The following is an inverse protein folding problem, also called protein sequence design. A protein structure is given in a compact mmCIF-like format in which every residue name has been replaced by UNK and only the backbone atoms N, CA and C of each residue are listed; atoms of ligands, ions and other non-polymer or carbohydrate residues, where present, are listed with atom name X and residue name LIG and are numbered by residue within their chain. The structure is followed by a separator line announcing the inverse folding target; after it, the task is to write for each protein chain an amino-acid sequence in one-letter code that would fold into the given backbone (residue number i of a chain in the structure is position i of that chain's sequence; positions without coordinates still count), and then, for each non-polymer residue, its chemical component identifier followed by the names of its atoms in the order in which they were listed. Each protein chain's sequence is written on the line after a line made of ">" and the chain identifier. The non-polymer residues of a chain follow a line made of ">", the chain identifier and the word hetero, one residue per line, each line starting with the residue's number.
data_IF_097307186370
#
_entry.id   IF_097307186370
#
_cell.length_a   1.000
_cell.length_b   1.000
_cell.length_c   1.000
_cell.angle_alpha   90.00
_cell.angle_beta   90.00
_cell.angle_gamma   90.00
#
_symmetry.space_group_name_H-M   'P 1'
#
loop_
_entity.id
_entity.type
_entity.pdbx_description
1 polymer ?
#
# COMPACT_ATOMS: atom_id res chain seq x y z
N UNK A 1 -9.79 9.37 -27.30
CA UNK A 1 -8.54 10.00 -26.64
C UNK A 1 -8.56 9.76 -24.34
N UNK A 2 -7.14 9.74 -24.06
CA UNK A 2 -6.93 9.67 -22.62
C UNK A 2 -6.23 10.73 -22.25
N UNK A 3 -6.81 11.54 -21.04
CA UNK A 3 -6.13 12.60 -20.47
C UNK A 3 -5.47 11.64 -19.26
N UNK A 4 -4.07 12.23 -19.05
CA UNK A 4 -3.70 11.84 -17.94
C UNK A 4 -2.40 13.27 -17.42
N UNK A 5 -3.31 13.50 -16.53
CA UNK A 5 -2.19 14.78 -16.01
C UNK A 5 -2.68 14.63 -14.37
N UNK A 6 -2.18 14.04 -13.56
CA UNK A 6 -2.09 13.57 -12.22
C UNK A 6 -1.55 14.96 -11.11
N UNK A 7 -2.56 14.78 -10.15
CA UNK A 7 -2.20 15.98 -8.86
C UNK A 7 -1.10 14.85 -8.01
N UNK A 8 -0.14 15.88 -7.36
CA UNK A 8 0.63 15.56 -6.22
C UNK A 8 -0.06 14.34 -5.50
N UNK A 9 0.52 13.17 -5.40
CA UNK A 9 -0.12 12.26 -4.69
C UNK A 9 -1.65 11.08 -4.73
N UNK A 10 -1.63 11.78 -6.25
CA UNK A 10 -3.25 11.27 -6.89
C UNK A 10 -2.72 9.72 -7.43
N UNK A 11 -3.87 8.73 -7.20
CA UNK A 11 -3.62 7.73 -7.90
C UNK A 11 -3.95 7.51 -9.15
N UNK A 12 -3.21 6.42 -10.21
CA UNK A 12 -3.39 6.42 -11.53
C UNK A 12 -4.49 5.81 -12.15
N UNK A 13 -5.23 5.31 -11.43
CA UNK A 13 -7.01 5.05 -12.26
C UNK A 13 -7.92 6.40 -11.67
N UNK A 14 -7.33 7.32 -10.35
CA UNK A 14 -8.37 8.74 -10.24
C UNK A 14 -7.97 9.32 -11.21
N UNK A 15 -6.28 9.81 -12.09
CA UNK A 15 -6.34 10.68 -12.80
C UNK A 15 -6.62 10.56 -13.99
N UNK A 16 -6.98 9.16 -14.57
CA UNK A 16 -7.54 8.89 -15.96
C UNK A 16 -8.85 8.69 -15.72
N UNK A 17 -9.95 8.72 -14.18
CA UNK A 17 -11.23 8.60 -14.36
C UNK A 17 -11.24 10.23 -14.62
N UNK A 18 -10.56 11.08 -14.00
CA UNK A 18 -10.64 12.65 -13.74
C UNK A 18 -10.53 12.93 -15.26
N UNK A 19 -9.51 12.90 -15.92
CA UNK A 19 -9.40 12.98 -17.85
C UNK A 19 -10.51 12.70 -18.30
N UNK A 20 -11.42 11.30 -18.19
CA UNK A 20 -12.51 11.07 -18.91
C UNK A 20 -13.50 11.74 -18.72
N UNK A 21 -13.74 12.27 -17.19
CA UNK A 21 -14.88 12.92 -16.59
C UNK A 21 -14.89 14.12 -17.30
N UNK A 22 -13.82 14.84 -17.72
CA UNK A 22 -13.70 16.05 -18.33
C UNK A 22 -14.05 16.04 -20.13
N UNK A 23 -13.84 15.02 -20.60
CA UNK A 23 -13.96 14.66 -21.77
C UNK A 23 -15.42 13.83 -22.12
N UNK A 24 -16.40 13.77 -20.93
CA UNK A 24 -17.68 13.09 -20.58
C UNK A 24 -18.04 11.85 -20.90
N UNK A 25 -16.33 11.05 -21.11
CA UNK A 25 -16.49 9.83 -20.71
C UNK A 25 -16.52 8.72 -19.48
N UNK A 26 -17.35 8.53 -19.23
CA UNK A 26 -18.22 7.72 -18.08
C UNK A 26 -17.29 6.15 -18.11
N UNK A 27 -16.48 5.55 -18.67
CA UNK A 27 -16.18 4.51 -18.42
C UNK A 27 -14.42 4.49 -18.64
N UNK A 28 -13.91 4.12 -17.33
CA UNK A 28 -12.80 3.17 -16.86
C UNK A 28 -12.57 2.44 -16.88
N UNK A 29 -12.08 1.43 -18.11
CA UNK A 29 -11.61 -0.24 -17.38
C UNK A 29 -10.54 -0.50 -16.83
N UNK A 30 -10.15 -1.59 -16.37
CA UNK A 30 -9.30 -2.07 -15.47
C UNK A 30 -8.20 -2.55 -16.49
N UNK A 31 -8.19 -2.54 -18.06
CA UNK A 31 -6.72 -2.49 -18.77
C UNK A 31 -6.28 -1.28 -19.09
N UNK A 32 -6.98 -0.21 -18.79
CA UNK A 32 -6.52 1.26 -19.09
C UNK A 32 -5.37 1.66 -18.01
N UNK A 33 -5.39 0.92 -16.76
CA UNK A 33 -4.98 1.38 -15.90
C UNK A 33 -3.85 0.42 -15.01
N UNK A 34 -4.34 -1.02 -15.14
CA UNK A 34 -3.22 -1.94 -14.69
C UNK A 34 -2.40 -2.12 -15.38
N UNK A 35 -1.18 -2.44 -14.26
CA UNK A 35 0.17 -2.84 -14.85
C UNK A 35 0.28 -3.90 -14.05
N UNK A 36 0.66 -4.83 -15.22
CA UNK A 36 0.84 -6.13 -14.77
C UNK A 36 2.36 -6.86 -14.54
N UNK A 37 2.76 -7.32 -13.62
CA UNK A 37 3.26 -8.11 -13.09
C UNK A 37 4.00 -9.15 -14.01
N UNK A 38 5.15 -9.41 -14.56
CA UNK A 38 5.44 -10.10 -15.73
C UNK A 38 6.44 -11.60 -14.67
N UNK A 39 5.84 -12.49 -14.75
CA UNK A 39 6.20 -13.85 -13.80
C UNK A 39 7.96 -14.13 -14.53
N UNK A 40 8.17 -14.78 -13.66
CA UNK A 40 9.30 -15.08 -13.87
C UNK A 40 9.01 -16.98 -14.86
N UNK A 41 10.45 -16.63 -15.44
CA UNK A 41 10.25 -18.48 -16.22
C UNK A 41 11.36 -19.24 -15.29
N UNK A 42 10.51 -20.60 -15.25
CA UNK A 42 11.29 -21.35 -14.40
C UNK A 42 10.35 -21.43 -12.95
N UNK A 43 9.67 -20.35 -12.56
CA UNK A 43 9.13 -20.43 -11.57
C UNK A 43 7.71 -21.31 -11.57
N UNK A 44 7.52 -22.82 -11.63
CA UNK A 44 5.81 -23.81 -11.52
C UNK A 44 6.02 -24.65 -12.26
N UNK A 45 6.49 -26.21 -11.66
CA UNK A 45 6.25 -27.35 -12.18
C UNK A 45 6.77 -27.96 -13.40
N UNK A 46 7.99 -27.60 -13.93
CA UNK A 46 8.76 -28.30 -15.27
C UNK A 46 10.04 -28.67 -14.58
N UNK A 47 10.28 -30.13 -14.50
CA UNK A 47 11.72 -30.35 -14.46
C UNK A 47 12.63 -30.45 -15.25
N UNK A 48 13.55 -29.08 -15.53
CA UNK A 48 14.48 -28.96 -16.52
C UNK A 48 14.56 -27.12 -16.93
N UNK A 49 13.74 -26.38 -16.76
CA UNK A 49 13.86 -25.06 -16.52
C UNK A 49 14.47 -24.34 -16.11
N UNK A 50 15.59 -23.77 -17.03
CA UNK A 50 16.23 -22.93 -15.68
C UNK A 50 15.74 -21.76 -14.49
N UNK A 51 15.07 -21.61 -13.61
CA UNK A 51 14.77 -20.84 -12.75
C UNK A 51 15.35 -19.33 -13.17
N UNK A 52 14.58 -18.17 -13.51
CA UNK A 52 14.97 -16.79 -14.21
C UNK A 52 15.36 -16.18 -12.32
N UNK A 53 16.47 -15.64 -12.18
CA UNK A 53 16.83 -14.56 -11.52
C UNK A 53 16.59 -13.68 -11.60
N UNK A 54 15.71 -12.35 -10.65
CA UNK A 54 15.51 -10.68 -10.76
C UNK A 54 15.95 -10.75 -9.33
N UNK A 55 16.57 -9.40 -9.41
CA UNK A 55 16.68 -8.92 -7.86
C UNK A 55 15.01 -7.48 -7.78
N UNK A 56 14.58 -7.63 -9.08
CA UNK A 56 13.09 -5.98 -9.19
C UNK A 56 12.21 -6.67 -9.64
N UNK A 57 11.17 -6.65 -9.54
CA UNK A 57 9.69 -7.05 -10.52
C UNK A 57 10.01 -6.15 -12.33
N UNK A 58 9.53 -6.84 -12.90
CA UNK A 58 9.30 -6.52 -14.45
C UNK A 58 7.61 -6.42 -14.60
N UNK A 59 7.13 -5.45 -15.03
CA UNK A 59 5.82 -4.73 -15.74
C UNK A 59 5.46 -4.45 -16.93
N UNK A 60 4.58 -5.19 -17.30
CA UNK A 60 3.77 -5.01 -18.44
C UNK A 60 2.82 -3.64 -18.51
N UNK A 61 3.03 -2.59 -19.12
CA UNK A 61 2.07 -1.45 -18.68
C UNK A 61 0.93 -1.42 -19.89
N UNK A 62 0.00 -0.90 -19.52
CA UNK A 62 -1.17 -0.02 -20.62
C UNK A 62 -0.21 0.97 -21.83
N UNK A 63 -1.00 0.21 -23.08
CA UNK A 63 0.12 1.00 -24.39
C UNK A 63 -0.28 2.49 -24.03
N UNK A 64 -1.11 2.60 -23.75
CA UNK A 64 -1.08 4.14 -23.60
C UNK A 64 0.27 5.38 -23.05
N UNK A 65 0.66 4.37 -21.72
CA UNK A 65 1.85 4.94 -20.86
C UNK A 65 2.88 4.52 -21.72
N UNK A 66 3.15 3.69 -22.51
CA UNK A 66 4.46 3.28 -23.17
C UNK A 66 4.02 4.02 -24.62
N UNK A 67 3.24 4.53 -25.31
CA UNK A 67 2.94 5.21 -26.54
C UNK A 67 3.42 6.76 -25.79
N UNK A 68 3.24 7.38 -24.88
CA UNK A 68 3.32 8.61 -24.09
C UNK A 68 4.72 8.90 -23.29
N UNK A 69 5.34 7.73 -23.16
CA UNK A 69 6.94 7.59 -22.46
C UNK A 69 6.60 8.35 -20.98
N UNK A 70 5.75 7.63 -19.98
CA UNK A 70 5.17 7.99 -18.80
C UNK A 70 5.20 6.62 -18.00
N UNK A 71 5.51 5.61 -18.31
CA UNK A 71 5.95 4.15 -17.71
C UNK A 71 6.31 3.90 -16.58
N UNK A 72 7.56 4.88 -16.11
CA UNK A 72 8.33 4.53 -14.99
C UNK A 72 8.02 5.39 -14.09
N UNK A 73 7.33 7.21 -14.52
CA UNK A 73 6.97 8.03 -13.89
C UNK A 73 5.55 7.48 -13.33
N UNK A 74 5.03 6.77 -14.12
CA UNK A 74 3.70 6.43 -13.93
C UNK A 74 3.83 5.76 -12.33
N UNK A 75 4.54 4.34 -12.80
CA UNK A 75 4.83 2.78 -11.83
C UNK A 75 5.19 3.76 -10.96
N UNK A 76 6.34 4.71 -10.43
CA UNK A 76 6.77 5.30 -9.16
C UNK A 76 6.27 6.61 -8.18
N UNK A 77 5.36 6.96 -9.02
CA UNK A 77 4.53 8.01 -8.17
C UNK A 77 3.12 8.11 -8.14
N UNK A 78 2.30 7.28 -9.41
CA UNK A 78 0.96 7.19 -9.19
C UNK A 78 0.71 5.81 -8.43
N UNK A 79 1.20 4.86 -8.44
CA UNK A 79 1.28 3.10 -8.36
C UNK A 79 1.52 3.10 -6.66
N UNK A 80 1.51 1.78 -5.81
CA UNK A 80 1.60 1.40 -5.24
C UNK A 80 3.34 0.58 -5.06
N UNK A 81 3.66 0.56 -6.18
CA UNK A 81 4.93 0.34 -6.73
C UNK A 81 6.32 0.40 -5.51
N UNK A 82 6.41 1.83 -5.18
CA UNK A 82 7.35 1.99 -3.84
C UNK A 82 7.20 0.99 -2.77
N UNK A 83 6.12 1.05 -2.17
CA UNK A 83 5.33 -0.07 -1.39
C UNK A 83 6.46 -1.51 -1.58
N UNK A 84 5.89 -1.73 -2.86
CA UNK A 84 6.46 -2.89 -3.21
C UNK A 84 7.84 -3.00 -2.89
N UNK A 85 8.54 -1.87 -3.61
CA UNK A 85 10.34 -2.15 -3.40
C UNK A 85 10.90 -2.06 -2.05
N UNK A 86 10.10 -1.28 -1.31
CA UNK A 86 10.75 -0.87 -0.26
C UNK A 86 10.26 -1.69 0.59
N UNK A 87 9.38 -3.24 0.47
CA UNK A 87 9.27 -4.00 1.36
C UNK A 87 9.52 -5.18 0.41
N UNK A 88 10.33 -5.45 -0.70
CA UNK A 88 11.15 -6.11 -1.10
C UNK A 88 10.42 -7.26 -2.18
N UNK A 89 9.13 -6.88 -2.20
CA UNK A 89 8.30 -8.08 -3.23
C UNK A 89 8.02 -7.89 -4.26
N UNK A 90 9.10 -9.12 -4.76
CA UNK A 90 9.40 -9.32 -6.24
C UNK A 90 8.92 -10.11 -7.03
N UNK A 91 8.09 -10.55 -6.48
CA UNK A 91 6.74 -12.30 -7.24
C UNK A 91 5.73 -11.39 -7.94
N UNK A 92 5.43 -12.75 -8.73
CA UNK A 92 4.60 -12.65 -10.06
C UNK A 92 2.75 -11.62 -9.59
N UNK A 93 2.79 -12.04 -8.25
CA UNK A 93 1.56 -11.93 -7.08
C UNK A 93 1.31 -10.40 -6.47
N UNK A 94 2.10 -9.56 -7.13
CA UNK A 94 2.57 -8.44 -6.37
C UNK A 94 1.11 -7.51 -7.56
N UNK A 95 0.72 -6.47 -6.23
CA UNK A 95 -0.46 -5.65 -6.91
C UNK A 95 0.16 -4.26 -6.78
N UNK A 96 0.60 -3.27 -7.89
CA UNK A 96 0.89 -2.26 -7.61
C UNK A 96 -0.18 -1.43 -8.15
N UNK A 97 -1.20 -1.76 -9.05
CA UNK A 97 -2.52 -0.81 -9.44
C UNK A 97 -3.78 -1.76 -9.10
N UNK A 98 -4.05 -1.88 -7.77
CA UNK A 98 -5.27 -2.40 -7.33
C UNK A 98 -6.78 -1.85 -7.66
N UNK A 99 -7.15 -3.12 -8.53
CA UNK A 99 -8.72 -2.82 -8.88
C UNK A 99 -9.71 -2.30 -7.98
N UNK A 100 -9.73 -2.42 -6.84
CA UNK A 100 -10.35 -1.98 -5.42
C UNK A 100 -9.61 -0.53 -5.13
N UNK A 101 -9.84 0.59 -5.41
CA UNK A 101 -9.26 2.00 -5.24
C UNK A 101 -9.75 2.68 -4.86
N UNK A 102 -11.21 3.35 -5.04
CA UNK A 102 -12.14 4.52 -4.19
C UNK A 102 -12.27 4.32 -2.90
N UNK A 103 -11.48 4.97 -1.89
CA UNK A 103 -11.53 5.41 -0.63
C UNK A 103 -11.29 7.00 -0.78
N UNK A 104 -11.95 7.84 0.20
CA UNK A 104 -11.42 9.12 0.01
C UNK A 104 -12.30 9.18 1.63
N UNK A 105 -11.14 10.68 2.00
CA UNK A 105 -10.96 11.25 2.80
C UNK A 105 -12.14 12.38 2.82
N UNK A 106 -13.35 13.03 3.23
CA UNK A 106 -14.01 14.40 3.77
C UNK A 106 -12.93 15.09 3.67
N UNK A 107 -12.19 15.44 3.79
CA UNK A 107 -11.13 16.85 4.18
C UNK A 107 -10.11 17.04 2.98
N UNK A 108 -9.39 15.54 2.45
CA UNK A 108 -8.87 15.51 1.55
C UNK A 108 -10.14 15.93 0.03
N UNK A 109 -11.06 15.58 0.30
CA UNK A 109 -11.92 15.89 -0.56
C UNK A 109 -12.54 17.75 -1.41
N UNK A 110 -12.75 18.11 0.01
CA UNK A 110 -12.76 19.76 0.66
C UNK A 110 -10.91 20.12 0.16
N UNK A 111 -10.01 20.00 0.48
CA UNK A 111 -8.81 20.60 -0.08
C UNK A 111 -8.64 20.61 -0.97
N UNK A 112 -8.40 19.45 -1.98
CA UNK A 112 -8.20 18.76 -3.29
C UNK A 112 -9.51 19.88 -4.03
N UNK A 113 -10.29 20.05 -3.54
CA UNK A 113 -11.61 20.85 -4.41
C UNK A 113 -11.15 22.27 -4.15
N UNK A 114 -10.79 22.95 -3.12
CA UNK A 114 -10.57 24.26 -3.13
C UNK A 114 -9.52 24.60 -3.93
N UNK A 115 -8.32 23.66 -3.97
CA UNK A 115 -6.99 23.76 -4.18
C UNK A 115 -7.27 23.52 -6.10
N UNK A 116 -7.85 22.42 -6.49
CA UNK A 116 -7.28 22.04 -7.75
C UNK A 116 -8.79 22.10 -8.46
N UNK A 117 -10.05 22.34 -7.99
CA UNK A 117 -11.28 22.36 -8.63
C UNK A 117 -12.06 21.16 -8.56
N UNK A 118 -11.43 20.18 -8.36
CA UNK A 118 -11.98 19.01 -8.62
C UNK A 118 -11.28 18.16 -7.79
N UNK A 119 -11.98 16.86 -6.81
CA UNK A 119 -11.14 15.88 -6.38
C UNK A 119 -10.97 14.68 -6.53
N UNK A 120 -10.05 14.16 -5.94
CA UNK A 120 -9.36 12.85 -6.48
C UNK A 120 -8.49 11.91 -5.35
N UNK A 121 -8.93 10.77 -5.68
CA UNK A 121 -8.49 9.38 -4.75
C UNK A 121 -6.67 9.79 -4.76
N UNK A 122 -6.22 9.89 -3.52
CA UNK A 122 -4.86 9.54 -3.00
C UNK A 122 -4.28 8.36 -2.77
N UNK A 123 -3.35 8.24 -3.20
CA UNK A 123 -2.75 6.55 -3.36
C UNK A 123 -2.11 6.34 -2.40
N UNK A 124 -1.94 6.63 -1.08
CA UNK A 124 -2.07 6.43 0.38
C UNK A 124 -3.10 5.89 1.08
N UNK A 125 -4.79 6.38 0.19
CA UNK A 125 -6.04 5.65 0.68
C UNK A 125 -6.38 4.58 -0.02
N UNK A 126 -5.09 4.39 -1.24
CA UNK A 126 -5.57 3.29 -1.93
C UNK A 126 -5.07 1.32 -1.60
N UNK A 127 -4.17 1.68 -0.47
CA UNK A 127 -4.06 0.16 -0.35
C UNK A 127 -5.33 -0.27 1.07
N UNK A 128 -5.87 -1.72 0.66
CA UNK A 128 -6.77 -2.33 0.90
C UNK A 128 -6.84 -2.43 2.30
N UNK A 129 -5.68 -2.25 3.16
CA UNK A 129 -5.55 -2.29 4.89
C UNK A 129 -5.51 -0.98 5.37
N UNK A 130 -5.15 0.08 4.13
CA UNK A 130 -5.52 2.02 5.42
C UNK A 130 -7.20 1.79 5.40
N UNK A 131 -7.17 2.24 6.58
CA UNK A 131 -8.84 2.94 6.98
C UNK A 131 -9.25 4.00 7.43
N UNK A 132 -7.96 4.73 7.21
CA UNK A 132 -7.76 5.76 8.66
C UNK A 132 -6.98 6.56 7.45
N UNK A 133 -7.47 8.47 6.88
CA UNK A 133 -6.85 8.99 6.60
C UNK A 133 -5.19 9.07 7.47
N UNK A 134 -3.41 9.88 6.56
CA UNK A 134 -2.94 9.75 7.65
C UNK A 134 -2.54 11.14 7.75
N UNK A 135 -3.02 12.09 7.27
CA UNK A 135 -3.26 13.71 7.18
C UNK A 135 -4.36 13.79 8.12
N UNK A 136 -5.48 14.12 7.81
CA UNK A 136 -6.62 14.30 8.73
C UNK A 136 -7.11 13.34 9.87
N UNK A 137 -6.69 12.25 9.56
CA UNK A 137 -6.83 11.22 11.25
C UNK A 137 -8.36 10.94 11.17
N UNK A 138 -8.89 10.98 9.88
CA UNK A 138 -10.08 10.46 9.49
C UNK A 138 -10.38 9.06 8.87
N UNK A 139 -11.66 8.49 9.08
CA UNK A 139 -11.89 7.22 8.67
C UNK A 139 -12.30 7.47 7.35
N UNK A 140 -11.53 6.70 6.15
CA UNK A 140 -11.70 6.45 4.98
C UNK A 140 -13.10 6.16 4.50
N UNK A 141 -13.79 7.02 3.30
CA UNK A 141 -15.23 6.45 3.13
C UNK A 141 -14.90 5.82 1.76
N UNK A 142 -15.82 4.19 1.67
CA UNK A 142 -16.17 3.53 0.46
C UNK A 142 -17.11 3.73 -0.11
N UNK A 143 -18.54 4.52 0.83
CA UNK A 143 -19.58 5.04 0.75
C UNK A 143 -20.36 6.57 0.61
N UNK A 144 -20.73 7.12 -0.77
CA UNK A 144 -21.20 8.46 -0.24
C UNK A 144 -21.88 9.03 0.72
N UNK A 145 -21.67 9.46 1.87
CA UNK A 145 -22.63 9.70 2.81
C UNK A 145 -23.85 10.52 2.66
N UNK A 146 -23.85 11.74 1.56
CA UNK A 146 -24.84 12.30 1.02
C UNK A 146 -25.34 11.56 -0.03
N UNK A 147 -25.37 11.12 -0.77
CA UNK A 147 -26.28 10.28 -2.21
C UNK A 147 -26.23 8.84 -2.27
N UNK A 148 -25.51 7.70 -0.61
CA UNK A 148 -25.27 6.80 -0.30
C UNK A 148 -24.77 6.04 -1.70
N UNK A 149 -24.36 6.66 -2.83
CA UNK A 149 -23.89 5.84 -3.79
C UNK A 149 -21.80 5.02 -3.21
N UNK A 150 -21.76 3.74 -3.54
CA UNK A 150 -20.30 3.54 -3.68
C UNK A 150 -19.64 4.12 -4.31
N UNK A 151 -18.44 4.54 -3.39
CA UNK A 151 -16.97 5.40 -3.73
C UNK A 151 -16.69 4.78 -5.70
N UNK A 152 -16.77 3.63 -5.30
CA UNK A 152 -16.12 2.77 -6.82
C UNK A 152 -17.31 3.10 -7.99
N UNK A 153 -18.41 3.60 -7.68
CA UNK A 153 -19.35 4.15 -9.15
C UNK A 153 -19.34 5.76 -8.66
N UNK A 154 -19.00 6.00 -7.88
CA UNK A 154 -19.07 8.01 -7.67
C UNK A 154 -18.26 8.75 -8.86
N UNK A 155 -18.39 9.65 -9.39
CA UNK A 155 -17.68 10.66 -9.99
C UNK A 155 -17.47 11.33 -8.97
N UNK A 156 -15.63 11.92 -9.55
CA UNK A 156 -15.21 12.38 -8.73
C UNK A 156 -15.12 14.26 -8.89
N UNK A 157 -15.18 14.45 -10.16
CA UNK A 157 -16.19 15.90 -10.22
C UNK A 157 -17.29 16.13 -9.08
N UNK A 158 -18.02 15.24 -9.33
CA UNK A 158 -19.38 15.19 -8.20
C UNK A 158 -18.98 15.19 -6.69
N UNK A 159 -17.95 14.95 -6.18
CA UNK A 159 -17.09 14.41 -4.67
C UNK A 159 -17.38 16.19 -4.31
N UNK A 160 -17.11 17.07 -4.74
CA UNK A 160 -16.91 18.40 -4.21
C UNK A 160 -18.26 19.05 -3.62
N UNK A 161 -19.27 18.54 -4.52
CA UNK A 161 -20.67 19.20 -4.24
C UNK A 161 -21.44 18.16 -2.98
N UNK A 162 -20.67 16.59 -2.66
CA UNK A 162 -21.69 15.85 -2.10
C UNK A 162 -20.72 16.48 -0.82
N UNK A 163 -19.41 16.72 -1.01
CA UNK A 163 -18.45 16.67 0.50
C UNK A 163 -18.94 18.16 1.24
N UNK A 164 -19.68 18.87 0.85
CA UNK A 164 -19.92 20.14 1.42
C UNK A 164 -21.26 19.47 2.89
N UNK A 165 -21.51 18.05 2.34
CA UNK A 165 -22.25 17.34 3.64
C UNK A 165 -21.69 16.27 3.94
N UNK A 166 -20.33 16.53 3.72
CA UNK A 166 -19.79 14.87 4.50
C UNK A 166 -19.82 15.04 6.56
N UNK A 167 -20.31 14.02 7.04
CA UNK A 167 -20.14 14.33 8.45
C UNK A 167 -18.44 13.17 8.77
N UNK A 168 -17.62 14.29 9.69
CA UNK A 168 -16.51 13.73 9.89
C UNK A 168 -16.34 12.91 11.18
N UNK A 169 -15.75 11.03 10.88
CA UNK A 169 -15.49 10.22 11.64
C UNK A 169 -13.87 10.67 12.28
N UNK A 170 -13.45 10.94 13.49
CA UNK A 170 -12.51 11.30 13.56
C UNK A 170 -12.08 9.87 14.61
N UNK A 171 -10.78 9.38 14.15
CA UNK A 171 -10.05 8.10 14.84
C UNK A 171 -9.62 8.67 16.01
N UNK A 172 -9.41 8.37 16.98
CA UNK A 172 -7.80 8.38 18.31
C UNK A 172 -7.00 8.96 17.68
N UNK A 173 -5.74 9.44 18.29
CA UNK A 173 -5.02 10.03 17.90
C UNK A 173 -3.83 9.14 17.78
N UNK A 174 -3.96 7.86 19.15
CA UNK A 174 -3.25 6.88 19.70
C UNK A 174 -3.09 5.49 19.02
N UNK A 175 -4.29 5.71 17.55
CA UNK A 175 -4.61 4.67 16.98
C UNK A 175 -3.61 3.65 16.20
N UNK A 176 -3.62 2.35 16.51
CA UNK A 176 -2.80 1.39 15.48
C UNK A 176 -3.15 1.77 13.65
N UNK A 177 -4.99 2.37 13.74
CA UNK A 177 -4.96 2.43 12.35
C UNK A 177 -4.51 3.55 11.89
N UNK A 178 -4.09 4.43 12.13
CA UNK A 178 -3.43 5.96 12.19
C UNK A 178 -2.46 6.49 11.83
N UNK A 179 -1.42 5.18 12.96
CA UNK A 179 0.03 4.84 12.85
C UNK A 179 0.70 4.30 11.42
N UNK A 180 -0.35 3.03 11.45
CA UNK A 180 -0.18 2.21 10.15
C UNK A 180 -0.37 3.03 8.80
N UNK A 181 -1.54 3.89 8.74
CA UNK A 181 -1.75 4.97 8.03
C UNK A 181 -0.32 6.07 7.45
N UNK A 182 0.33 6.49 8.73
CA UNK A 182 1.52 6.66 8.43
C UNK A 182 2.32 6.26 7.96
N UNK A 183 2.66 5.11 8.47
CA UNK A 183 3.34 4.01 8.22
C UNK A 183 3.59 3.56 6.60
N UNK A 184 2.47 3.00 6.12
CA UNK A 184 1.84 3.28 4.56
C UNK A 184 2.86 4.77 3.87
N UNK A 185 1.83 5.66 4.02
CA UNK A 185 2.35 7.21 3.25
C UNK A 185 4.09 7.26 3.17
N UNK A 186 4.47 6.87 4.15
CA UNK A 186 5.96 7.31 4.18
C UNK A 186 6.66 6.36 3.84
N UNK A 187 6.12 4.90 3.94
CA UNK A 187 6.83 3.73 2.81
C UNK A 187 6.75 4.24 0.91
N UNK A 188 5.09 4.79 0.87
CA UNK A 188 4.95 5.19 -0.44
C UNK A 188 6.19 6.56 -0.96
N UNK A 189 6.83 6.85 -0.14
CA UNK A 189 7.83 8.15 -0.48
C UNK A 189 8.49 7.45 -1.02
N UNK A 190 9.06 5.81 -0.94
CA UNK A 190 10.46 5.29 -0.88
C UNK A 190 10.56 5.27 -2.43
N UNK A 191 11.92 5.95 -2.77
CA UNK A 191 12.73 5.83 -3.91
C UNK A 191 13.89 5.35 -4.16
N UNK A 192 14.62 4.63 -3.27
CA UNK A 192 15.57 3.97 -3.05
C UNK A 192 15.99 2.27 -3.95
N UNK A 193 16.72 1.74 -3.35
CA UNK A 193 16.48 0.44 -4.18
C UNK A 193 15.79 -0.73 -4.03
N UNK A 194 15.30 -1.65 -5.01
CA UNK A 194 14.50 -2.81 -4.31
C UNK A 194 15.42 -3.57 -2.71
N UNK A 195 14.75 -3.47 -2.22
CA UNK A 195 15.24 -4.03 -0.87
C UNK A 195 14.99 -5.89 -1.25
N UNK A 196 15.75 -6.64 -0.82
CA UNK A 196 15.91 -7.82 -0.65
C UNK A 196 14.95 -8.89 0.06
N UNK A 197 13.56 -9.69 -0.60
CA UNK A 197 12.86 -10.25 0.44
C UNK A 197 13.33 -10.82 1.46
N UNK A 198 14.48 -11.55 1.65
CA UNK A 198 15.25 -12.14 3.03
C UNK A 198 15.88 -10.75 4.07
N UNK A 199 15.98 -9.75 3.64
CA UNK A 199 16.47 -8.32 4.12
C UNK A 199 15.21 -7.97 5.05
N UNK A 200 14.30 -8.27 3.87
CA UNK A 200 12.80 -7.75 4.64
C UNK A 200 12.04 -8.55 5.74
N UNK A 201 12.28 -9.73 5.26
CA UNK A 201 11.69 -10.49 6.15
C UNK A 201 12.77 -10.81 7.39
N UNK A 202 13.61 -10.79 7.27
CA UNK A 202 14.73 -10.74 8.11
C UNK A 202 14.24 -9.80 9.29
N UNK A 203 14.01 -8.42 8.83
CA UNK A 203 14.27 -7.19 9.61
C UNK A 203 12.94 -7.13 10.08
N UNK A 204 11.34 -7.50 9.56
CA UNK A 204 10.53 -7.65 10.18
C UNK A 204 10.39 -8.95 11.47
N UNK A 205 10.17 -10.38 10.98
CA UNK A 205 9.81 -11.28 12.10
C UNK A 205 11.38 -11.10 13.03
N UNK A 206 12.43 -10.81 12.58
CA UNK A 206 13.18 -10.26 14.30
C UNK A 206 12.93 -8.98 15.05
N UNK A 207 12.14 -8.03 14.83
CA UNK A 207 11.17 -6.66 15.09
C UNK A 207 10.25 -7.41 16.04
N UNK A 208 9.28 -8.22 14.94
CA UNK A 208 7.92 -9.30 15.93
C UNK A 208 8.41 -9.90 17.21
N UNK A 209 9.46 -10.87 16.92
CA UNK A 209 10.04 -11.51 17.85
C UNK A 209 10.49 -10.77 19.05
N UNK A 210 11.10 -9.84 19.05
CA UNK A 210 11.49 -9.25 20.10
C UNK A 210 10.57 -8.33 20.35
N UNK A 211 9.53 -8.13 19.79
CA UNK A 211 8.39 -6.79 21.02
C UNK A 211 7.34 -7.85 21.30
N UNK A 212 6.93 -9.76 20.51
CA UNK A 212 5.89 -9.99 20.53
C UNK A 212 6.39 -11.36 21.30
N UNK A 213 7.34 -11.57 21.39
CA UNK A 213 7.95 -12.84 21.73
C UNK A 213 7.60 -14.00 22.95
N UNK A 214 7.26 -13.44 23.76
CA UNK A 214 6.51 -13.93 24.72
C UNK A 214 4.91 -14.58 24.57
N UNK A 215 4.67 -13.67 23.97
CA UNK A 215 2.87 -13.50 23.94
C UNK A 215 2.48 -14.86 22.74
N UNK A 216 3.69 -14.97 21.28
CA UNK A 216 3.85 -15.84 20.40
C UNK A 216 3.98 -17.21 21.25
N UNK A 217 5.15 -17.09 22.54
CA UNK A 217 5.10 -18.29 23.07
C UNK A 217 4.17 -19.11 23.56
N UNK A 218 3.18 -18.08 23.91
CA UNK A 218 2.19 -18.59 24.56
C UNK A 218 0.54 -18.72 23.83
N UNK A 219 0.93 -18.08 22.73
CA UNK A 219 -0.74 -18.38 21.70
C UNK A 219 -0.24 -18.01 20.59
N UNK A 220 0.09 -18.83 19.92
CA UNK A 220 0.07 -18.97 18.26
C UNK A 220 -0.87 -18.44 17.66
N UNK A 221 -1.78 -17.90 17.73
CA UNK A 221 -2.95 -17.03 17.16
C UNK A 221 -2.62 -15.62 17.86
N UNK A 222 -1.43 -15.70 18.74
CA UNK A 222 -1.45 -14.10 18.79
C UNK A 222 -1.39 -13.31 17.93
N UNK A 223 -0.39 -13.13 16.61
CA UNK A 223 -0.22 -12.46 16.05
C UNK A 223 -2.52 -12.12 15.06
N UNK A 224 -2.25 -13.41 13.99
CA UNK A 224 -3.62 -13.09 13.25
C UNK A 224 -4.51 -12.14 14.65
N UNK A 225 -4.89 -12.63 15.69
CA UNK A 225 -6.05 -12.48 16.38
C UNK A 225 -5.70 -10.94 16.83
N UNK A 226 -4.39 -10.43 16.71
CA UNK A 226 -4.31 -9.08 16.96
C UNK A 226 -4.91 -8.05 15.97
N UNK A 227 -4.09 -8.81 14.56
CA UNK A 227 -4.12 -7.92 13.02
C UNK A 227 -5.55 -7.90 13.43
N UNK A 228 -6.43 -8.76 13.28
CA UNK A 228 -8.34 -8.54 13.25
C UNK A 228 -8.82 -7.68 14.37
N UNK A 229 -8.18 -7.94 15.14
CA UNK A 229 -8.94 -6.72 16.92
C UNK A 229 -8.29 -5.21 15.79
N UNK A 230 -7.21 -5.18 15.66
CA UNK A 230 -6.84 -3.78 15.41
C UNK A 230 -7.09 -2.80 13.76
N UNK A 231 -7.12 -4.14 13.08
CA UNK A 231 -7.13 -3.45 11.48
C UNK A 231 -8.58 -4.33 11.16
N UNK A 232 -9.25 -5.16 11.56
CA UNK A 232 -10.47 -5.98 11.14
C UNK A 232 -10.33 -6.69 9.95
N UNK A 233 -9.10 -7.46 9.85
CA UNK A 233 -8.47 -8.08 8.39
C UNK A 233 -8.17 -9.35 9.14
N UNK A 234 -8.52 -10.41 8.42
CA UNK A 234 -8.66 -11.63 8.87
C UNK A 234 -6.86 -12.31 7.98
N UNK A 235 -6.27 -12.47 8.79
CA UNK A 235 -4.64 -13.26 8.37
C UNK A 235 -5.07 -14.47 8.39
N UNK A 236 -4.85 -15.25 7.09
CA UNK A 236 -4.79 -17.08 7.49
C UNK A 236 -3.30 -16.92 7.56
N UNK A 237 -3.11 -18.08 8.55
CA UNK A 237 -1.60 -18.50 8.80
C UNK A 237 -0.92 -19.08 7.66
N UNK A 238 -0.16 -18.37 7.12
CA UNK A 238 0.45 -19.02 5.99
C UNK A 238 1.33 -20.12 5.91
N UNK A 239 0.86 -21.64 5.24
CA UNK A 239 1.62 -22.49 4.87
C UNK A 239 2.67 -22.04 3.53
N UNK A 240 2.80 -20.84 3.27
CA UNK A 240 4.26 -20.10 2.61
C UNK A 240 4.36 -19.11 2.19
N UNK A 241 3.47 -18.56 1.96
CA UNK A 241 3.10 -16.65 1.47
C UNK A 241 2.08 -16.11 2.29
N UNK A 242 2.34 -14.91 3.04
CA UNK A 242 1.55 -13.54 3.45
C UNK A 242 1.19 -12.49 2.17
N UNK A 243 0.28 -12.34 2.29
CA UNK A 243 -0.45 -11.85 1.00
C UNK A 243 0.22 -9.85 1.25
N UNK A 244 0.26 -9.37 0.40
CA UNK A 244 1.40 -8.21 0.28
C UNK A 244 0.69 -7.26 1.46
N UNK A 245 -0.88 -7.22 1.52
CA UNK A 245 -1.50 -6.37 2.61
C UNK A 245 -1.15 -6.81 3.84
N UNK A 246 -1.07 -8.17 4.38
CA UNK A 246 -0.48 -9.12 5.42
C UNK A 246 0.71 -8.79 5.77
N UNK A 247 1.44 -8.83 4.78
CA UNK A 247 3.18 -8.34 4.94
C UNK A 247 3.10 -6.68 5.22
N UNK A 248 2.53 -6.07 4.71
CA UNK A 248 2.81 -4.47 5.16
C UNK A 248 2.05 -4.38 6.42
N UNK A 249 1.25 -5.08 7.14
CA UNK A 249 1.13 -5.17 8.74
C UNK A 249 1.70 -5.08 9.15
N UNK A 250 2.70 -6.78 9.31
CA UNK A 250 3.60 -7.31 9.79
C UNK A 250 4.69 -6.53 10.21
N UNK A 251 5.31 -5.74 9.03
CA UNK A 251 6.26 -4.87 8.92
C UNK A 251 5.87 -3.37 9.67
N UNK A 252 4.74 -3.36 10.09
CA UNK A 252 4.25 -2.24 10.83
C UNK A 252 4.27 -2.60 12.06
N UNK A 253 3.94 -3.71 12.47
CA UNK A 253 3.44 -4.65 13.79
C UNK A 253 5.02 -5.08 14.63
N UNK A 254 6.19 -4.78 13.81
CA UNK A 254 7.24 -5.35 13.80
C UNK A 254 7.92 -4.10 13.99
N UNK A 255 8.40 -2.96 13.36
CA UNK A 255 8.84 -1.57 13.12
C UNK A 255 7.92 -0.44 13.41
N UNK A 256 7.02 -0.45 13.62
CA UNK A 256 5.72 1.06 14.43
C UNK A 256 6.36 2.00 12.98
N UNK A 257 7.24 2.27 12.44
CA UNK A 257 7.59 3.48 11.45
C UNK A 257 8.31 3.18 10.47
N UNK A 258 8.38 3.92 9.11
CA UNK A 258 9.33 3.64 7.76
C UNK A 258 10.37 3.50 7.80
N UNK A 259 10.67 5.24 9.04
CA UNK A 259 11.92 5.29 9.51
C UNK A 259 12.72 3.77 10.01
N UNK A 260 12.31 3.61 11.05
CA UNK A 260 12.63 2.39 11.62
C UNK A 260 12.99 1.15 10.65
N UNK A 261 12.14 0.81 10.05
CA UNK A 261 11.89 -0.14 8.99
C UNK A 261 13.08 -0.14 8.19
N UNK A 262 13.09 1.17 7.76
CA UNK A 262 14.52 1.23 6.52
C UNK A 262 16.03 1.32 6.89
N UNK A 263 15.64 1.89 8.08
CA UNK A 263 17.16 1.99 9.31
C UNK A 263 17.72 0.26 9.58
N UNK A 264 16.60 -0.69 10.00
CA UNK A 264 16.90 -1.80 10.11
C UNK A 264 17.31 -2.43 8.90
N UNK A 265 17.27 -2.23 7.20
CA UNK A 265 17.16 -2.91 5.99
C UNK A 265 18.79 -1.74 5.78
N UNK A 266 18.74 -0.97 5.69
CA UNK A 266 19.82 -0.27 5.13
C UNK A 266 21.36 0.34 5.93
N UNK A 267 20.67 0.25 7.02
CA UNK A 267 22.10 0.69 8.48
C UNK A 267 22.18 -0.85 9.52
N UNK A 268 23.59 -1.39 8.47
CA UNK A 268 24.41 -2.06 9.17
C UNK A 268 24.65 -2.07 10.86
N UNK A 269 24.36 -1.06 11.32
CA UNK A 269 24.69 -0.49 12.47
C UNK A 269 23.67 -0.92 13.24
N UNK A 270 22.22 -0.43 12.66
CA UNK A 270 21.21 -0.80 13.28
C UNK A 270 20.63 -2.33 13.51
N UNK A 271 20.73 -3.01 12.49
CA UNK A 271 20.52 -4.68 12.12
C UNK A 271 21.42 -5.32 12.62
N UNK A 272 22.94 -5.04 13.30
CA UNK A 272 23.76 -5.54 14.20
C UNK A 272 23.29 -5.77 15.66
N UNK A 273 22.59 -4.13 15.87
CA UNK A 273 22.07 -4.14 17.20
C UNK A 273 20.78 -4.78 17.54
N UNK A 274 19.54 -5.01 16.52
CA UNK A 274 18.29 -5.81 16.30
C UNK A 274 19.04 -7.45 16.82
N UNK A 275 20.25 -7.97 16.04
CA UNK A 275 20.28 -9.10 16.09
C UNK A 275 21.22 -9.65 17.25
N UNK A 276 21.81 -8.66 18.10
CA UNK A 276 22.36 -8.39 19.30
C UNK A 276 21.04 -8.74 20.83
N UNK A 277 19.81 -8.02 20.32
CA UNK A 277 19.14 -7.99 21.71
C UNK A 277 18.38 -9.34 20.95
N UNK A 278 18.26 -9.88 19.90
CA UNK A 278 17.58 -11.17 19.93
C UNK A 278 18.43 -12.25 20.54
N UNK A 279 20.00 -12.00 20.10
CA UNK A 279 20.26 -12.75 21.38
C UNK A 279 20.22 -13.02 22.89
N UNK A 280 20.17 -11.82 23.14
CA UNK A 280 19.97 -11.76 24.35
C UNK A 280 18.81 -12.22 24.98
N UNK A 281 17.62 -11.93 23.90
CA UNK A 281 16.41 -12.58 24.23
C UNK A 281 16.17 -14.05 24.48
N UNK A 282 17.05 -14.70 23.72
CA UNK A 282 17.45 -16.16 23.74
C UNK A 282 18.04 -16.98 24.67
N UNK A 283 19.34 -16.33 24.63
CA UNK A 283 20.85 -16.81 25.35
C UNK A 283 20.70 -16.25 26.70
N UNK A 284 19.80 -14.88 27.21
CA UNK A 284 20.13 -14.39 28.44
C UNK A 284 21.36 -13.96 28.55
N UNK A 285 22.06 -13.39 28.10
CA UNK A 285 23.29 -12.88 27.31
C UNK A 285 23.19 -11.31 27.84
#
# INVERSE_FOLDING_TARGET
>A
MKIFTPFPGEYVASALQRGNEMLGLKNLTEKDFYIKPVPRKGFGYALGDKCEWRNHAIFQFPHFFTERHVSEEVLQNFTLYPLTTALGRTRADIVVTPREWKKICPSCVLEDFESYGTAYVHRRHVPASVRVCSIHNLKLMDTCTTCSMPMNNHQLSKLGVCSRKYQFMFVGSDSFSLAYSKFIADLLKYDGPTTTSHQADWAIFSSIRLKYGNEIRQDDEFIPNFIKSEFGVDVKHPARTYSDNNYTILAFLGCETAERYLNLIFKTEESSRLGKDLKSLYYGL
#
